data_IF_679465695104
#
_entry.id   IF_679465695104
#
_cell.length_a   1.000
_cell.length_b   1.000
_cell.length_c   1.000
_cell.angle_alpha   90.00
_cell.angle_beta   90.00
_cell.angle_gamma   90.00
#
_symmetry.space_group_name_H-M   'P 1'
#
loop_
_entity.id
_entity.type
_entity.pdbx_description
1 polymer ?
#
# COMPACT_ATOMS: atom_id res chain seq x y z
N UNK A 1 -30.32 30.35 7.11
CA UNK A 1 -28.86 29.31 6.49
C UNK A 1 -28.15 30.70 5.61
N UNK A 2 -27.46 30.95 5.21
CA UNK A 2 -26.74 31.61 3.92
C UNK A 2 -26.22 30.75 2.97
N UNK A 3 -26.93 30.53 1.83
CA UNK A 3 -26.22 30.17 0.91
C UNK A 3 -25.05 30.18 0.58
N UNK A 4 -24.20 29.40 0.79
CA UNK A 4 -22.46 29.94 0.24
C UNK A 4 -22.40 29.87 -1.51
N UNK A 5 -22.13 30.98 -2.01
CA UNK A 5 -22.27 30.96 -3.42
C UNK A 5 -21.19 30.08 -4.08
N UNK A 6 -21.28 29.33 -4.47
CA UNK A 6 -20.94 28.22 -5.62
C UNK A 6 -19.80 29.07 -6.43
N UNK A 7 -18.67 29.17 -6.98
CA UNK A 7 -17.67 29.48 -8.27
C UNK A 7 -18.25 29.03 -9.45
N UNK A 8 -18.27 29.80 -10.11
CA UNK A 8 -18.64 29.14 -11.29
C UNK A 8 -17.08 28.09 -11.79
N UNK A 9 -17.35 27.00 -12.91
CA UNK A 9 -16.31 26.08 -13.57
C UNK A 9 -15.60 26.54 -13.90
N UNK A 10 -15.48 27.85 -14.81
CA UNK A 10 -14.64 28.57 -15.59
C UNK A 10 -13.87 29.68 -14.61
N UNK A 11 -14.42 30.03 -13.49
CA UNK A 11 -13.24 30.94 -12.16
C UNK A 11 -12.77 29.99 -12.09
N UNK A 12 -12.70 28.76 -11.41
CA UNK A 12 -11.98 27.63 -10.65
C UNK A 12 -11.20 27.54 -11.63
N UNK A 13 -11.09 26.96 -12.71
CA UNK A 13 -10.31 27.01 -13.86
C UNK A 13 -9.14 27.92 -14.10
N UNK A 14 -8.79 28.89 -13.58
CA UNK A 14 -8.02 30.27 -13.50
C UNK A 14 -6.89 29.75 -12.50
N UNK A 15 -7.49 29.10 -11.49
CA UNK A 15 -6.95 28.93 -10.49
C UNK A 15 -6.31 27.16 -10.39
N UNK A 16 -6.57 26.38 -11.07
CA UNK A 16 -6.13 24.67 -11.00
C UNK A 16 -5.62 24.14 -12.63
N UNK A 17 -4.35 23.54 -12.07
CA UNK A 17 -4.42 22.89 -13.12
C UNK A 17 -4.90 22.10 -13.82
N UNK A 18 -4.95 21.84 -15.41
CA UNK A 18 -6.27 20.88 -16.10
C UNK A 18 -6.13 19.71 -15.79
N UNK A 19 -4.97 19.15 -15.06
CA UNK A 19 -4.62 17.50 -14.52
C UNK A 19 -6.01 17.30 -13.28
N UNK A 20 -6.07 18.70 -12.41
CA UNK A 20 -6.85 18.43 -11.16
C UNK A 20 -8.32 18.51 -11.73
N UNK A 21 -8.69 18.64 -12.64
CA UNK A 21 -10.09 19.21 -13.55
C UNK A 21 -10.61 17.55 -13.84
N UNK A 22 -9.19 17.01 -14.28
CA UNK A 22 -9.70 15.84 -15.14
C UNK A 22 -9.52 14.50 -14.12
N UNK A 23 -8.69 14.61 -12.92
CA UNK A 23 -8.62 13.55 -11.82
C UNK A 23 -10.19 13.56 -11.48
N UNK A 24 -9.87 11.86 -11.11
CA UNK A 24 -11.41 11.20 -10.37
C UNK A 24 -10.71 11.31 -8.98
N UNK A 25 -11.55 11.68 -8.34
CA UNK A 25 -11.41 11.32 -6.86
C UNK A 25 -10.92 10.03 -6.16
N UNK A 26 -10.16 9.38 -5.40
CA UNK A 26 -10.67 8.02 -5.10
C UNK A 26 -11.59 7.79 -4.68
N UNK A 27 -12.40 7.18 -4.95
CA UNK A 27 -14.05 6.42 -4.63
C UNK A 27 -13.71 5.09 -4.27
N UNK A 28 -14.66 4.90 -2.51
CA UNK A 28 -14.30 3.60 -2.05
C UNK A 28 -16.23 3.26 -2.21
N UNK A 29 -16.36 1.67 -2.30
CA UNK A 29 -18.20 1.52 -2.22
C UNK A 29 -17.62 1.82 -0.28
N UNK A 30 -18.66 2.20 -0.24
CA UNK A 30 -19.25 1.90 1.36
C UNK A 30 -20.43 0.90 1.32
N UNK A 31 -20.24 -0.19 1.42
CA UNK A 31 -21.40 -1.53 1.67
C UNK A 31 -21.53 -1.88 3.07
N UNK A 32 -22.91 -1.74 3.41
CA UNK A 32 -22.81 -2.36 4.87
C UNK A 32 -23.08 -3.80 4.08
N UNK A 33 -22.00 -4.68 5.17
CA UNK A 33 -21.73 -6.23 4.22
C UNK A 33 -21.22 -7.10 5.78
N UNK A 34 -21.50 -8.18 5.99
CA UNK A 34 -21.00 -8.86 6.95
C UNK A 34 -19.52 -9.02 6.57
N UNK A 35 -19.42 -9.33 5.59
CA UNK A 35 -17.71 -9.80 5.41
C UNK A 35 -17.06 -8.86 4.57
N UNK A 36 -15.90 -8.12 4.95
CA UNK A 36 -15.43 -7.00 4.65
C UNK A 36 -14.12 -7.39 3.94
N UNK A 37 -13.41 -7.62 2.89
CA UNK A 37 -12.21 -8.00 2.09
C UNK A 37 -12.18 -7.39 1.08
N UNK A 38 -12.27 -5.76 1.03
CA UNK A 38 -11.83 -5.02 0.23
C UNK A 38 -10.36 -3.95 -0.10
N UNK A 39 -10.02 -4.10 1.30
CA UNK A 39 -9.09 -3.38 1.97
C UNK A 39 -7.70 -3.82 2.00
N UNK A 40 -7.86 -4.60 1.90
CA UNK A 40 -6.45 -5.43 2.88
C UNK A 40 -5.81 -5.17 4.50
N UNK A 41 -7.17 -4.90 4.86
CA UNK A 41 -6.74 -4.69 6.59
C UNK A 41 -6.61 -5.98 6.80
N UNK A 42 -5.78 -6.04 8.17
CA UNK A 42 -5.74 -7.11 8.96
C UNK A 42 -7.60 -7.48 9.81
N UNK A 43 -7.90 -8.65 9.52
CA UNK A 43 -8.88 -9.09 10.09
C UNK A 43 -8.68 -9.22 11.56
N UNK A 44 -7.73 -9.58 11.93
CA UNK A 44 -7.17 -9.29 13.32
C UNK A 44 -6.77 -8.21 14.21
N UNK A 45 -7.90 -8.10 15.29
CA UNK A 45 -7.53 -6.34 15.52
C UNK A 45 -6.26 -6.78 16.97
N UNK A 46 -6.58 -5.66 17.81
CA UNK A 46 -4.84 -5.86 18.84
C UNK A 46 -5.79 -6.34 20.26
N UNK A 47 -5.06 -6.71 20.88
CA UNK A 47 -5.71 -7.27 22.48
C UNK A 47 -6.79 -6.11 23.39
N UNK A 48 -7.04 -6.42 24.05
CA UNK A 48 -7.85 -5.42 24.50
C UNK A 48 -7.10 -4.55 25.53
N UNK A 49 -5.88 -5.90 26.38
CA UNK A 49 -5.38 -5.10 27.48
C UNK A 49 -4.12 -4.33 26.74
N UNK A 50 -3.62 -4.34 25.26
CA UNK A 50 -3.40 -3.40 24.80
C UNK A 50 -3.52 -1.65 24.66
N UNK A 51 -4.56 -1.94 23.92
CA UNK A 51 -5.60 -1.10 23.21
C UNK A 51 -5.72 0.10 25.28
N UNK A 52 -6.51 -0.85 25.84
CA UNK A 52 -6.29 -0.31 27.70
C UNK A 52 -5.21 0.57 27.74
N UNK A 53 -3.79 -0.04 27.81
CA UNK A 53 -2.55 0.83 27.83
C UNK A 53 -2.59 1.67 27.18
N UNK A 54 -3.01 1.46 25.46
CA UNK A 54 -2.35 2.92 24.81
C UNK A 54 -3.56 4.13 25.39
N UNK A 55 -4.86 3.44 25.76
CA UNK A 55 -5.68 4.55 26.22
C UNK A 55 -5.79 5.42 27.40
N UNK A 56 -4.99 4.87 28.46
CA UNK A 56 -4.47 4.84 29.78
C UNK A 56 -3.42 6.33 29.53
N UNK A 57 -2.85 5.74 28.88
CA UNK A 57 -1.39 6.77 28.32
C UNK A 57 -1.83 8.01 27.16
N UNK A 58 -2.58 7.89 26.49
CA UNK A 58 -3.31 8.74 26.24
C UNK A 58 -3.95 9.76 26.80
N UNK A 59 -4.93 9.47 27.58
CA UNK A 59 -5.51 10.05 28.59
C UNK A 59 -4.38 10.96 29.42
N UNK A 60 -3.32 10.32 30.10
CA UNK A 60 -2.71 10.62 30.62
C UNK A 60 -1.30 12.44 29.86
N UNK A 61 -1.52 12.34 28.67
CA UNK A 61 -1.34 13.38 28.01
C UNK A 61 -2.14 14.62 28.14
N UNK A 62 -2.07 15.45 27.90
CA UNK A 62 -2.32 16.85 28.00
C UNK A 62 -2.83 17.43 26.38
N UNK A 63 -4.10 17.23 26.06
CA UNK A 63 -4.81 17.43 24.58
C UNK A 63 -4.54 18.16 23.99
N UNK A 64 -4.80 19.79 25.06
CA UNK A 64 -4.26 20.89 24.31
C UNK A 64 -2.94 21.33 24.35
N UNK A 65 -2.18 20.37 24.03
CA UNK A 65 -1.14 20.94 23.83
C UNK A 65 -0.40 19.69 22.55
N UNK A 66 0.60 20.48 21.54
CA UNK A 66 1.05 20.01 20.48
C UNK A 66 1.82 18.75 21.04
N UNK A 67 1.58 17.55 20.14
CA UNK A 67 2.79 16.21 20.29
C UNK A 67 4.30 16.68 19.67
N UNK A 68 5.16 15.47 20.36
CA UNK A 68 6.46 15.87 19.67
C UNK A 68 6.86 16.11 17.91
N UNK A 69 7.38 17.51 17.35
CA UNK A 69 7.39 17.89 16.28
C UNK A 69 7.64 17.03 15.25
N UNK A 70 8.89 15.94 15.64
CA UNK A 70 9.15 14.94 14.45
C UNK A 70 8.96 13.54 14.72
N UNK A 71 8.60 12.78 16.21
CA UNK A 71 8.51 12.13 16.72
C UNK A 71 9.77 11.35 16.52
N UNK A 72 11.20 11.81 16.77
CA UNK A 72 12.39 11.41 16.92
C UNK A 72 12.66 9.99 17.55
N UNK A 73 12.14 10.16 18.39
CA UNK A 73 12.44 8.88 19.88
C UNK A 73 11.69 7.39 18.92
N UNK A 74 10.56 7.90 18.21
CA UNK A 74 9.48 6.66 17.84
C UNK A 74 10.38 5.79 16.33
N UNK A 75 10.77 7.19 15.74
CA UNK A 75 12.45 6.72 14.39
C UNK A 75 13.35 6.15 15.18
N UNK A 76 14.23 6.14 16.22
CA UNK A 76 14.50 5.49 16.96
C UNK A 76 14.58 4.16 16.89
N UNK A 77 13.36 4.07 17.95
CA UNK A 77 13.30 2.78 18.03
C UNK A 77 12.80 1.88 16.64
N UNK A 78 12.17 2.39 16.10
CA UNK A 78 11.76 1.77 14.48
C UNK A 78 13.34 1.81 14.39
N UNK A 79 14.49 2.36 13.67
CA UNK A 79 15.67 2.17 13.18
C UNK A 79 16.14 0.61 13.94
N UNK A 80 16.09 0.53 15.68
CA UNK A 80 16.90 -0.18 16.22
C UNK A 80 16.27 -1.36 15.95
N UNK A 81 14.51 -1.56 16.10
CA UNK A 81 13.97 -2.52 15.41
C UNK A 81 14.38 -2.87 13.88
N UNK A 82 14.76 -2.46 13.22
CA UNK A 82 15.09 -2.59 11.90
C UNK A 82 16.45 -2.55 11.43
N UNK A 83 17.65 -2.73 12.41
CA UNK A 83 19.24 -2.44 12.14
C UNK A 83 19.39 -1.24 11.72
N UNK A 84 19.17 -0.32 11.35
CA UNK A 84 19.50 1.10 10.66
C UNK A 84 19.73 1.82 11.69
N UNK A 85 19.39 3.22 11.29
CA UNK A 85 20.04 4.11 11.99
C UNK A 85 18.97 5.55 12.12
N UNK A 86 18.38 5.89 13.06
CA UNK A 86 16.99 6.95 12.96
C UNK A 86 17.72 8.43 12.18
N UNK A 87 18.72 8.80 11.26
CA UNK A 87 18.67 8.86 10.36
C UNK A 87 18.36 8.69 8.85
N UNK A 88 18.49 7.16 8.95
CA UNK A 88 17.80 6.53 7.51
C UNK A 88 16.43 6.43 7.84
N UNK A 89 15.75 7.09 8.69
CA UNK A 89 14.12 7.01 9.15
C UNK A 89 13.48 8.55 8.65
N UNK A 90 12.13 8.04 8.18
CA UNK A 90 11.56 9.58 8.17
C UNK A 90 9.82 8.88 8.22
N UNK A 91 8.75 9.18 8.98
CA UNK A 91 8.06 8.78 9.83
C UNK A 91 6.97 9.51 9.24
N UNK A 92 5.64 9.53 8.79
CA UNK A 92 4.58 10.29 8.07
C UNK A 92 2.99 9.35 8.28
N UNK A 93 1.99 10.03 8.37
CA UNK A 93 0.40 9.72 8.90
C UNK A 93 0.11 8.58 7.20
N UNK A 94 1.23 7.20 7.23
CA UNK A 94 0.96 6.33 6.60
C UNK A 94 1.54 6.14 5.24
N UNK A 95 2.08 5.02 4.60
CA UNK A 95 3.01 5.42 3.13
C UNK A 95 2.17 6.10 2.14
N UNK A 96 1.18 6.40 1.90
CA UNK A 96 0.54 7.00 0.75
C UNK A 96 0.34 8.46 0.97
N UNK A 97 1.33 9.44 2.04
CA UNK A 97 1.45 10.84 2.19
C UNK A 97 3.00 10.49 2.26
N UNK A 98 3.47 9.53 2.68
CA UNK A 98 5.03 9.43 2.24
C UNK A 98 5.69 9.29 0.57
N UNK A 99 4.44 8.44 -0.19
CA UNK A 99 4.92 8.40 -1.51
C UNK A 99 4.29 10.06 -1.52
N UNK A 100 3.63 10.29 -1.93
CA UNK A 100 3.13 11.92 -2.07
C UNK A 100 4.66 12.71 -2.03
N UNK A 101 4.79 12.46 -0.66
CA UNK A 101 6.15 13.75 -0.43
C UNK A 101 7.35 13.24 -0.80
N UNK A 102 7.48 12.13 -1.68
CA UNK A 102 8.35 11.74 -2.22
C UNK A 102 8.26 12.23 -3.77
N UNK A 103 7.41 12.31 -4.26
CA UNK A 103 7.08 12.49 -5.80
C UNK A 103 7.14 14.12 -5.76
N UNK A 104 6.64 15.07 -4.72
CA UNK A 104 6.75 16.81 -4.28
C UNK A 104 7.58 16.82 -4.24
N UNK A 105 8.75 15.99 -4.12
CA UNK A 105 10.37 16.63 -3.43
C UNK A 105 10.86 16.85 -4.49
N UNK A 106 11.32 14.91 -4.96
CA UNK A 106 12.12 15.40 -6.36
C UNK A 106 11.64 15.69 -7.63
N UNK A 107 10.41 15.34 -7.96
CA UNK A 107 9.75 15.80 -9.16
C UNK A 107 10.26 17.05 -9.96
N UNK A 108 9.83 17.78 -9.05
CA UNK A 108 9.64 19.64 -9.32
C UNK A 108 11.11 19.86 -9.70
N UNK A 109 12.41 19.74 -9.54
CA UNK A 109 13.78 19.20 -10.42
C UNK A 109 14.47 18.35 -11.16
N UNK A 110 13.45 17.34 -11.46
CA UNK A 110 14.36 15.97 -12.35
C UNK A 110 14.14 16.51 -13.37
N UNK A 111 15.31 15.72 -13.71
CA UNK A 111 15.83 16.28 -15.06
C UNK A 111 15.56 15.10 -16.18
N UNK A 112 15.42 13.67 -15.70
CA UNK A 112 14.75 12.56 -16.04
C UNK A 112 13.36 12.38 -16.34
N UNK A 113 12.74 11.18 -16.06
CA UNK A 113 11.67 10.63 -15.76
C UNK A 113 10.78 10.09 -14.31
N UNK A 114 9.61 10.61 -14.64
CA UNK A 114 8.99 9.77 -13.72
C UNK A 114 8.66 8.74 -14.21
N UNK A 115 8.79 7.48 -13.67
CA UNK A 115 8.27 5.84 -14.07
C UNK A 115 7.45 5.17 -13.07
N UNK A 116 6.53 4.36 -13.49
CA UNK A 116 5.40 3.80 -12.78
C UNK A 116 5.46 2.44 -13.08
N UNK A 117 5.31 1.69 -12.23
CA UNK A 117 5.09 0.27 -12.90
C UNK A 117 3.30 0.28 -12.37
N UNK A 118 2.85 -0.89 -13.94
CA UNK A 118 1.33 -0.55 -14.13
C UNK A 118 1.00 -2.09 -14.22
N UNK A 119 0.09 -2.60 -14.00
CA UNK A 119 -0.75 -2.21 -12.95
C UNK A 119 -0.25 -2.14 -11.50
N UNK A 120 -0.45 -1.27 -10.41
CA UNK A 120 -0.27 -0.80 -9.56
C UNK A 120 -1.15 -0.61 -8.23
N UNK A 121 -0.57 -0.05 -7.18
CA UNK A 121 -1.88 1.13 -6.42
C UNK A 121 -1.71 2.20 -7.20
N UNK A 122 -3.42 2.42 -7.69
CA UNK A 122 -3.43 4.02 -8.08
C UNK A 122 -3.20 4.89 -7.72
N UNK A 123 -2.62 5.25 -6.26
CA UNK A 123 -2.70 6.39 -5.60
C UNK A 123 -1.52 6.57 -6.21
N UNK A 124 -0.46 6.25 -6.82
CA UNK A 124 0.92 6.54 -7.85
C UNK A 124 0.15 7.20 -8.16
N UNK A 125 -0.25 7.40 -10.13
CA UNK A 125 -0.96 8.01 -10.69
C UNK A 125 -1.88 8.77 -9.73
N UNK A 126 -2.51 9.03 -9.62
CA UNK A 126 -2.99 9.97 -8.64
C UNK A 126 -2.35 11.30 -7.82
N UNK A 127 -1.56 11.28 -7.72
CA UNK A 127 -0.29 11.94 -7.25
C UNK A 127 0.03 12.42 -8.15
N UNK A 128 0.74 11.90 -8.99
CA UNK A 128 1.41 12.63 -10.61
C UNK A 128 0.65 13.71 -10.92
N UNK A 129 -0.93 13.30 -10.87
CA UNK A 129 -1.78 13.89 -11.91
C UNK A 129 -2.16 15.06 -11.03
N UNK A 130 -2.45 14.64 -9.65
CA UNK A 130 -2.72 16.06 -8.55
C UNK A 130 -1.78 17.13 -8.36
N UNK A 131 -0.11 16.45 -9.04
CA UNK A 131 0.49 17.68 -8.62
C UNK A 131 1.16 18.17 -10.08
N UNK A 132 0.53 17.64 -11.18
CA UNK A 132 0.93 17.69 -12.37
C UNK A 132 2.26 17.51 -12.93
N UNK A 133 2.71 16.35 -12.64
CA UNK A 133 4.05 15.27 -12.59
C UNK A 133 4.05 14.46 -13.65
N UNK A 134 4.63 14.87 -14.96
CA UNK A 134 4.20 14.01 -16.33
C UNK A 134 5.70 12.60 -15.86
N UNK A 135 4.53 11.44 -16.38
CA UNK A 135 4.94 10.43 -15.91
C UNK A 135 4.56 9.15 -17.52
N UNK A 136 5.96 8.44 -17.13
CA UNK A 136 5.81 7.11 -18.17
C UNK A 136 5.48 5.79 -17.56
N UNK A 137 4.97 4.88 -17.91
CA UNK A 137 4.58 3.91 -17.48
C UNK A 137 5.47 2.01 -17.77
N UNK A 138 5.66 1.61 -16.67
CA UNK A 138 6.45 0.16 -17.15
C UNK A 138 5.31 -0.96 -17.02
N UNK A 139 4.92 -1.23 -17.92
CA UNK A 139 3.81 -2.22 -17.91
C UNK A 139 4.82 -3.54 -17.04
N UNK A 140 3.55 -4.06 -16.62
CA UNK A 140 3.48 -5.70 -16.40
C UNK A 140 3.64 -6.42 -17.36
N UNK A 141 4.14 -7.75 -17.77
CA UNK A 141 3.48 -8.41 -18.96
C UNK A 141 2.04 -9.04 -18.56
N UNK A 142 1.60 -9.66 -19.96
CA UNK A 142 0.90 -10.22 -20.32
C UNK A 142 0.37 -11.60 -18.70
N UNK A 143 0.97 -11.91 -18.32
CA UNK A 143 0.92 -12.59 -16.86
C UNK A 143 1.31 -12.09 -15.83
N UNK A 144 1.02 -10.48 -15.56
CA UNK A 144 1.09 -9.35 -14.40
C UNK A 144 2.47 -9.75 -13.51
N UNK A 145 3.66 -10.00 -14.41
CA UNK A 145 5.06 -10.06 -13.78
C UNK A 145 5.85 -8.95 -14.18
N UNK A 146 6.47 -8.74 -13.21
CA UNK A 146 7.80 -7.41 -13.33
C UNK A 146 8.72 -7.84 -14.66
N UNK A 147 8.74 -7.12 -15.72
CA UNK A 147 9.78 -7.22 -17.12
C UNK A 147 11.12 -6.13 -17.22
N UNK A 148 11.69 -6.72 -16.84
CA UNK A 148 12.83 -6.13 -17.29
C UNK A 148 12.99 -5.04 -19.08
N UNK A 149 12.43 -5.64 -19.72
CA UNK A 149 12.70 -5.59 -21.36
C UNK A 149 11.60 -4.68 -21.72
N UNK A 150 10.80 -4.28 -20.99
CA UNK A 150 9.38 -3.47 -21.09
C UNK A 150 9.52 -2.05 -20.08
N UNK A 151 10.62 -2.15 -19.28
CA UNK A 151 11.22 -0.76 -18.71
C UNK A 151 11.72 0.14 -19.60
N UNK A 152 10.78 1.49 -19.80
CA UNK A 152 11.20 2.37 -20.56
C UNK A 152 12.77 3.21 -20.53
N UNK A 153 12.84 3.65 -21.02
CA UNK A 153 14.82 4.12 -20.89
C UNK A 153 14.81 4.74 -19.92
N UNK A 154 16.12 4.87 -18.88
CA UNK A 154 15.32 5.82 -17.66
C UNK A 154 17.30 6.83 -17.81
N UNK A 155 16.59 8.03 -18.35
CA UNK A 155 18.00 8.87 -18.46
C UNK A 155 18.63 9.24 -16.78
N UNK A 156 19.49 9.51 -16.88
CA UNK A 156 20.20 10.30 -15.31
C UNK A 156 19.12 10.94 -14.65
N UNK A 157 18.86 11.30 -13.23
CA UNK A 157 18.41 11.61 -12.83
C UNK A 157 16.65 11.68 -13.06
N UNK A 158 16.10 10.20 -13.67
CA UNK A 158 15.02 9.67 -13.42
C UNK A 158 14.45 8.75 -12.07
N UNK A 159 13.01 8.67 -11.82
CA UNK A 159 13.00 8.30 -10.54
C UNK A 159 11.94 6.66 -10.98
N UNK A 160 11.80 5.56 -10.45
CA UNK A 160 11.06 4.43 -10.74
C UNK A 160 10.42 4.14 -9.67
N UNK A 161 8.86 3.65 -9.56
CA UNK A 161 8.16 3.86 -8.19
C UNK A 161 7.65 2.42 -8.57
N UNK A 162 7.88 0.98 -7.77
CA UNK A 162 7.52 0.09 -7.83
C UNK A 162 6.73 0.01 -6.61
N UNK A 163 5.89 -1.50 -6.89
CA UNK A 163 5.68 -1.82 -5.24
C UNK A 163 5.86 -3.78 -5.77
N UNK A 164 6.83 -4.20 -4.16
CA UNK A 164 6.71 -5.24 -3.71
C UNK A 164 6.30 -5.96 -2.84
N UNK A 165 5.81 -6.64 -1.99
CA UNK A 165 4.56 -7.58 -2.80
C UNK A 165 3.65 -6.19 -3.80
N UNK A 166 3.38 -5.92 -4.98
CA UNK A 166 2.46 -5.42 -5.31
C UNK A 166 1.46 -4.99 -5.33
N UNK A 167 0.34 -4.46 -5.01
CA UNK A 167 -0.98 -3.99 -5.06
C UNK A 167 -1.34 -4.06 -6.69
N UNK A 168 -2.00 -4.46 -7.10
CA UNK A 168 -3.37 -5.68 -6.59
C UNK A 168 -2.86 -6.94 -7.18
N UNK A 169 -1.42 -7.15 -7.56
CA UNK A 169 -1.44 -8.22 -8.27
C UNK A 169 -1.03 -9.66 -7.37
N UNK A 170 -0.22 -9.23 -6.58
CA UNK A 170 0.98 -9.98 -4.97
C UNK A 170 2.02 -10.58 -5.84
N UNK A 171 2.73 -9.61 -6.93
CA UNK A 171 4.23 -10.18 -7.62
C UNK A 171 5.02 -9.33 -6.69
N UNK A 172 6.24 -10.16 -7.11
CA UNK A 172 7.38 -9.45 -6.38
C UNK A 172 8.25 -8.73 -7.27
N UNK A 173 9.00 -8.11 -7.34
CA UNK A 173 10.32 -7.61 -8.00
C UNK A 173 11.45 -8.22 -7.56
N UNK A 174 12.27 -9.59 -7.93
CA UNK A 174 13.24 -10.16 -7.14
C UNK A 174 14.15 -9.27 -6.82
N UNK A 175 14.64 -9.70 -5.66
CA UNK A 175 15.99 -9.07 -5.77
C UNK A 175 16.92 -8.91 -6.24
N UNK A 176 17.15 -9.76 -6.74
CA UNK A 176 18.20 -10.01 -7.91
C UNK A 176 17.81 -9.39 -9.31
N UNK A 177 16.83 -9.23 -9.83
CA UNK A 177 16.47 -8.09 -10.42
C UNK A 177 16.71 -6.70 -10.28
N UNK A 178 15.86 -6.07 -9.05
CA UNK A 178 15.93 -5.22 -8.21
C UNK A 178 17.76 -4.27 -8.32
N UNK A 179 18.75 -5.58 -7.82
CA UNK A 179 20.08 -5.47 -7.56
C UNK A 179 20.57 -4.90 -8.86
N UNK A 180 20.09 -5.63 -9.89
CA UNK A 180 20.63 -4.83 -11.44
C UNK A 180 20.41 -4.27 -11.30
N UNK A 181 19.10 -3.79 -11.49
CA UNK A 181 18.61 -2.70 -12.01
C UNK A 181 19.45 -1.43 -11.54
N UNK A 182 19.54 -1.17 -9.76
CA UNK A 182 20.26 -0.65 -8.56
C UNK A 182 21.81 -0.66 -9.18
N UNK A 183 22.32 -1.21 -10.04
CA UNK A 183 23.76 -1.33 -10.91
C UNK A 183 23.75 -0.85 -11.95
N UNK A 184 22.82 -1.15 -12.30
CA UNK A 184 22.94 -0.53 -14.04
C UNK A 184 22.73 0.76 -14.62
N UNK A 185 21.65 1.25 -13.45
CA UNK A 185 21.36 2.61 -13.06
C UNK A 185 21.67 3.57 -12.20
N UNK A 186 23.00 3.72 -11.91
CA UNK A 186 23.04 4.25 -10.69
C UNK A 186 22.78 5.84 -9.95
N UNK A 187 22.47 6.63 -11.26
CA UNK A 187 21.52 8.08 -11.07
C UNK A 187 20.19 7.88 -11.26
N UNK A 188 19.55 6.71 -11.32
CA UNK A 188 17.74 6.69 -10.84
C UNK A 188 17.83 6.81 -9.60
N UNK A 189 16.53 6.80 -9.09
CA UNK A 189 16.07 6.90 -7.75
C UNK A 189 15.03 5.54 -7.93
N UNK A 190 15.21 4.45 -7.41
CA UNK A 190 14.31 3.48 -7.19
C UNK A 190 13.33 3.92 -5.84
N UNK A 191 12.62 3.51 -6.00
CA UNK A 191 11.67 3.69 -4.99
C UNK A 191 10.71 2.91 -4.95
N UNK A 192 10.67 1.79 -4.00
CA UNK A 192 10.47 0.48 -3.48
C UNK A 192 8.68 0.81 -2.54
N UNK A 193 7.66 0.25 -3.04
CA UNK A 193 6.48 0.81 -1.77
C UNK A 193 6.49 -0.97 -0.98
N UNK A 194 6.49 -0.89 -0.27
CA UNK A 194 7.16 -2.33 0.76
C UNK A 194 6.02 -2.38 1.74
N UNK A 195 4.41 -2.07 1.03
CA UNK A 195 3.62 -2.07 2.22
C UNK A 195 2.73 -3.51 2.56
N UNK A 196 3.80 -4.94 2.10
CA UNK A 196 3.27 -5.87 2.44
C UNK A 196 4.66 -6.92 2.08
N UNK A 197 5.93 -6.09 2.47
CA UNK A 197 6.75 -7.35 2.46
C UNK A 197 6.41 -8.16 3.15
N UNK A 198 6.47 -8.04 4.86
CA UNK A 198 6.39 -9.37 6.13
C UNK A 198 5.37 -9.89 5.54
N UNK A 199 4.58 -10.04 4.69
CA UNK A 199 3.83 -11.26 3.86
C UNK A 199 4.85 -11.68 3.00
N UNK A 200 6.13 -11.73 2.44
CA UNK A 200 6.83 -11.51 1.13
C UNK A 200 7.92 -12.47 1.77
N UNK A 201 8.51 -13.32 1.13
CA UNK A 201 9.95 -13.91 1.27
C UNK A 201 11.05 -12.17 0.83
N UNK A 202 10.62 -11.96 0.16
CA UNK A 202 11.46 -10.71 -0.22
C UNK A 202 12.02 -9.47 0.20
N UNK A 203 12.77 -8.70 0.59
CA UNK A 203 12.61 -7.87 1.53
C UNK A 203 13.94 -6.75 1.42
N UNK A 204 13.98 -6.00 1.31
CA UNK A 204 15.33 -5.01 0.79
C UNK A 204 15.48 -3.94 1.28
N UNK A 205 15.31 -3.99 3.51
CA UNK A 205 16.13 -3.14 4.33
C UNK A 205 18.14 -3.30 3.91
N UNK A 206 18.57 -4.47 3.80
CA UNK A 206 19.58 -4.50 4.06
C UNK A 206 20.41 -4.11 2.59
N UNK A 207 20.05 -4.00 1.68
CA UNK A 207 20.09 -3.24 0.42
C UNK A 207 20.25 -1.69 0.58
N UNK A 208 19.81 -0.69 1.69
CA UNK A 208 19.87 0.49 1.68
C UNK A 208 21.68 0.29 2.17
N UNK A 209 22.30 -0.59 2.58
CA UNK A 209 23.72 -0.12 2.78
C UNK A 209 24.91 -0.30 1.56
N UNK A 210 24.30 -0.74 0.66
CA UNK A 210 24.99 -0.76 -0.67
C UNK A 210 24.56 0.30 -1.44
N UNK A 211 23.11 0.30 -1.57
CA UNK A 211 22.52 1.24 -2.44
C UNK A 211 22.03 2.97 -2.32
N UNK A 212 22.34 3.81 -2.52
CA UNK A 212 21.87 4.96 -1.98
C UNK A 212 21.27 5.69 -2.91
N UNK A 213 20.60 4.69 -4.26
CA UNK A 213 19.64 5.40 -5.01
C UNK A 213 18.96 4.41 -4.70
N UNK A 214 18.42 3.65 -3.76
CA UNK A 214 17.15 3.21 -3.43
C UNK A 214 16.41 3.67 -2.17
N UNK A 215 15.22 3.87 -2.40
CA UNK A 215 14.23 4.30 -0.85
C UNK A 215 13.18 3.05 -0.65
N UNK A 216 12.63 3.47 0.74
CA UNK A 216 11.75 1.78 1.00
C UNK A 216 10.70 2.60 1.62
N UNK A 217 9.33 2.22 1.00
CA UNK A 217 8.06 2.80 1.92
C UNK A 217 7.58 1.88 3.05
N UNK A 218 6.76 2.00 4.11
CA UNK A 218 6.38 0.63 4.57
C UNK A 218 5.17 1.59 5.21
N UNK A 219 4.55 1.11 5.97
CA UNK A 219 3.43 1.01 6.36
C UNK A 219 2.65 0.24 7.94
N UNK A 220 2.38 0.56 9.06
CA UNK A 220 1.79 0.02 10.03
C UNK A 220 0.57 -0.44 9.50
N UNK A 221 0.03 -0.10 8.60
CA UNK A 221 -1.33 -0.85 8.31
C UNK A 221 -1.72 -2.33 7.98
N UNK A 222 -0.76 -3.05 7.46
CA UNK A 222 -1.29 -3.92 6.59
C UNK A 222 -0.48 -5.18 7.75
N UNK A 223 0.35 -5.39 8.25
CA UNK A 223 1.36 -6.80 8.58
C UNK A 223 0.43 -6.09 10.44
N UNK A 224 0.92 -4.85 10.53
CA UNK A 224 0.71 -4.54 12.19
C UNK A 224 -0.84 -4.73 12.67
N UNK A 225 -1.58 -4.47 11.94
CA UNK A 225 -3.36 -4.48 12.21
C UNK A 225 -3.45 -2.88 12.62
N UNK A 226 -2.44 -2.14 12.20
CA UNK A 226 -2.81 -0.99 12.51
C UNK A 226 -3.40 0.69 11.45
N UNK A 227 -3.96 0.35 10.72
CA UNK A 227 -4.48 0.68 9.41
C UNK A 227 -5.68 2.25 10.28
N UNK A 228 -6.16 2.29 11.42
CA UNK A 228 -6.23 3.06 12.18
C UNK A 228 -5.65 4.25 13.27
N UNK A 229 -4.54 3.35 13.13
CA UNK A 229 -3.08 3.90 13.92
C UNK A 229 -2.61 4.88 12.67
N UNK A 230 -2.59 4.64 11.58
CA UNK A 230 -2.03 5.95 10.46
C UNK A 230 -0.59 6.57 10.74
N UNK A 231 0.28 5.26 10.59
CA UNK A 231 1.68 5.39 10.60
C UNK A 231 2.32 4.42 9.28
N UNK A 232 3.08 5.16 8.92
CA UNK A 232 4.40 4.74 7.55
C UNK A 232 5.67 5.21 8.24
N UNK A 233 6.66 4.99 7.52
CA UNK A 233 7.90 5.39 6.98
C UNK A 233 8.79 5.05 6.07
N UNK A 234 9.56 6.35 5.71
CA UNK A 234 10.41 6.19 4.48
C UNK A 234 11.89 5.30 5.11
N UNK A 235 12.19 4.74 4.69
CA UNK A 235 14.09 4.15 4.89
C UNK A 235 14.73 4.64 3.91
N UNK A 236 15.74 5.23 3.77
CA UNK A 236 16.52 5.31 2.66
C UNK A 236 17.97 5.86 3.49
N UNK A 237 18.75 5.93 1.82
CA UNK A 237 20.25 7.12 2.85
C UNK A 237 19.89 8.72 3.57
N UNK A 238 20.85 8.92 4.92
CA UNK A 238 20.85 9.61 5.35
C UNK A 238 20.59 11.11 4.78
N UNK A 239 21.24 11.39 3.64
CA UNK A 239 20.86 12.51 2.63
C UNK A 239 19.99 12.54 2.16
N UNK A 240 19.29 11.55 1.82
CA UNK A 240 18.01 11.32 0.86
C UNK A 240 16.73 11.95 2.08
N UNK A 241 17.07 10.95 3.15
CA UNK A 241 16.28 11.23 4.68
C UNK A 241 16.03 12.56 4.86
N UNK A 242 17.49 13.11 4.51
CA UNK A 242 17.70 14.97 5.37
C UNK A 242 16.79 15.59 4.36
N UNK A 243 16.99 15.15 2.76
CA UNK A 243 16.14 15.93 2.08
C UNK A 243 14.72 15.62 2.32
N UNK A 244 13.97 14.33 2.57
CA UNK A 244 12.78 14.88 2.80
C UNK A 244 11.92 15.21 3.85
N UNK A 245 13.10 15.43 5.01
CA UNK A 245 12.60 16.30 6.16
C UNK A 245 12.38 17.91 6.09
N UNK A 246 12.64 17.99 5.22
CA UNK A 246 13.31 19.42 4.94
C UNK A 246 11.29 20.14 4.41
N UNK A 247 10.53 19.80 3.58
CA UNK A 247 9.11 19.86 3.25
C UNK A 247 7.92 19.26 4.06
N UNK A 248 8.73 18.71 4.99
CA UNK A 248 8.01 17.71 6.53
C UNK A 248 7.27 18.97 7.49
N UNK A 249 5.66 19.16 7.19
CA UNK A 249 5.42 20.29 8.50
C UNK A 249 5.95 19.28 9.56
N UNK A 250 5.41 20.27 10.51
CA UNK A 250 5.97 19.54 12.24
C UNK A 250 5.03 19.54 12.55
N UNK A 251 4.46 18.51 13.68
CA UNK A 251 3.45 18.46 14.05
C UNK A 251 2.56 17.23 13.64
N UNK A 252 3.19 16.69 12.70
CA UNK A 252 2.18 15.85 11.43
C UNK A 252 1.77 14.88 11.89
N UNK A 253 2.07 13.80 13.12
CA UNK A 253 1.36 12.55 13.52
C UNK A 253 0.87 12.90 14.82
N UNK A 254 -0.44 12.76 15.19
CA UNK A 254 -1.29 13.37 16.18
C UNK A 254 -0.63 12.08 17.50
N UNK A 255 -1.14 12.29 18.65
CA UNK A 255 -1.01 11.81 20.56
C UNK A 255 -1.59 10.45 19.88
N UNK A 256 -2.30 9.91 19.24
CA UNK A 256 -2.83 8.59 19.23
C UNK A 256 -2.18 7.82 18.38
N UNK A 257 -1.67 8.02 17.58
CA UNK A 257 -0.40 7.54 16.84
C UNK A 257 0.71 7.22 17.18
N UNK A 258 1.30 8.41 17.88
CA UNK A 258 2.25 8.18 18.46
C UNK A 258 2.49 7.28 19.82
N UNK A 259 1.43 7.49 20.52
CA UNK A 259 0.61 6.55 21.71
C UNK A 259 0.72 5.21 21.55
N UNK A 260 0.36 5.21 20.41
CA UNK A 260 -0.19 3.63 20.02
C UNK A 260 0.87 2.64 19.10
N UNK A 261 1.55 3.69 18.36
CA UNK A 261 2.95 3.17 17.54
C UNK A 261 4.25 2.90 18.93
N UNK A 262 4.50 3.68 19.76
CA UNK A 262 5.33 3.51 20.61
C UNK A 262 5.35 2.21 21.52
N UNK A 263 3.56 2.21 21.55
CA UNK A 263 2.67 1.11 22.66
C UNK A 263 4.17 -0.56 21.63
N UNK A 264 3.10 -0.06 20.54
CA UNK A 264 3.62 -1.17 20.05
C UNK A 264 5.10 -1.79 19.51
N UNK A 265 6.03 -0.64 19.76
CA UNK A 265 7.34 -1.14 19.75
C UNK A 265 8.07 -1.14 21.01
N UNK A 266 7.60 -0.95 22.06
CA UNK A 266 7.92 -1.63 23.62
C UNK A 266 7.53 -2.58 23.87
N UNK A 267 6.05 -2.90 24.09
CA UNK A 267 5.58 -4.10 23.96
C UNK A 267 5.53 -5.28 23.29
N UNK A 268 6.44 -6.05 24.60
CA UNK A 268 7.21 -7.24 23.83
C UNK A 268 6.07 -8.28 23.33
N UNK A 269 4.42 -8.29 24.25
CA UNK A 269 3.82 -9.24 23.62
C UNK A 269 3.06 -8.88 22.24
N UNK A 270 3.30 -7.66 21.69
CA UNK A 270 2.96 -7.04 20.53
C UNK A 270 3.58 -7.77 19.54
N UNK A 271 4.99 -8.49 19.51
CA UNK A 271 5.76 -9.11 18.89
C UNK A 271 4.84 -10.53 18.30
N UNK A 272 4.88 -11.13 19.14
CA UNK A 272 3.98 -12.15 19.04
C UNK A 272 2.52 -12.65 18.64
N UNK A 273 1.97 -11.13 18.72
CA UNK A 273 0.46 -10.91 17.80
C UNK A 273 0.79 -10.59 16.79
N UNK A 274 2.27 -9.86 16.68
CA UNK A 274 2.19 -9.55 14.97
C UNK A 274 2.91 -10.83 14.12
N UNK A 275 3.55 -11.74 14.51
CA UNK A 275 4.13 -13.17 14.30
C UNK A 275 2.73 -13.65 14.12
N UNK A 276 1.81 -13.99 15.12
CA UNK A 276 1.21 -14.29 14.48
C UNK A 276 -0.33 -14.18 13.67
N UNK A 277 -0.27 -12.74 13.34
CA UNK A 277 -0.86 -11.94 12.09
C UNK A 277 -0.44 -12.51 10.64
N UNK A 278 0.86 -12.37 10.37
CA UNK A 278 1.32 -12.81 9.30
C UNK A 278 1.07 -14.10 9.28
N UNK A 279 1.63 -15.39 10.46
CA UNK A 279 1.46 -16.85 10.02
C UNK A 279 -0.45 -17.00 9.88
N UNK A 280 -0.88 -16.31 10.29
CA UNK A 280 -2.35 -17.31 10.53
C UNK A 280 -2.87 -16.24 8.20
N UNK A 281 -2.41 -14.99 8.47
CA UNK A 281 -2.80 -14.57 6.89
C UNK A 281 -1.68 -15.60 5.78
N UNK A 282 -0.80 -15.84 6.14
CA UNK A 282 -0.14 -17.20 5.20
C UNK A 282 -0.94 -18.16 5.06
N UNK A 283 -0.84 -18.91 6.35
CA UNK A 283 -1.71 -19.64 6.38
C UNK A 283 -2.74 -19.53 5.69
N UNK A 284 -3.96 -19.30 5.68
CA UNK A 284 -5.20 -18.75 5.47
C UNK A 284 -5.06 -18.58 3.89
N UNK A 285 -4.05 -17.40 3.17
CA UNK A 285 -3.82 -17.70 1.74
C UNK A 285 -3.68 -18.76 1.14
N UNK A 286 -2.45 -19.68 1.43
CA UNK A 286 -2.58 -21.16 1.30
C UNK A 286 -3.80 -21.66 1.19
N UNK A 287 -4.81 -21.69 2.12
CA UNK A 287 -6.24 -22.55 2.07
C UNK A 287 -6.49 -21.83 1.11
N UNK A 288 -6.94 -20.86 1.16
CA UNK A 288 -8.19 -20.27 0.36
C UNK A 288 -7.57 -19.70 -1.05
N UNK A 289 -6.25 -19.55 -1.63
CA UNK A 289 -5.72 -20.17 -2.78
C UNK A 289 -5.81 -21.10 -3.19
N UNK A 290 -5.69 -22.48 -2.33
CA UNK A 290 -6.30 -23.98 -3.05
C UNK A 290 -7.60 -24.43 -3.21
N UNK A 291 -8.18 -23.59 -2.26
CA UNK A 291 -9.94 -23.62 -2.49
C UNK A 291 -10.12 -22.93 -3.99
N UNK A 292 -9.93 -21.83 -4.08
CA UNK A 292 -10.59 -20.82 -4.84
C UNK A 292 -9.57 -21.76 -6.25
N UNK A 293 -8.68 -22.30 -6.09
CA UNK A 293 -8.21 -22.99 -7.62
C UNK A 293 -8.87 -24.54 -8.03
N UNK A 294 -9.53 -24.90 -7.19
CA UNK A 294 -10.76 -26.03 -7.49
C UNK A 294 -11.48 -25.61 -7.93
N UNK A 295 -12.04 -24.13 -7.71
CA UNK A 295 -13.39 -23.60 -8.63
C UNK A 295 -12.79 -23.07 -9.96
N UNK A 296 -11.58 -22.82 -10.22
CA UNK A 296 -11.49 -22.14 -11.22
C UNK A 296 -11.81 -22.69 -13.02
N UNK A 297 -11.35 -23.77 -12.69
CA UNK A 297 -11.96 -24.36 -14.36
C UNK A 297 -13.65 -24.13 -14.46
N UNK A 298 -14.44 -24.51 -13.12
CA UNK A 298 -15.94 -24.43 -13.59
C UNK A 298 -16.48 -23.27 -13.83
N UNK A 299 -15.85 -22.22 -12.48
CA UNK A 299 -15.92 -20.83 -12.73
C UNK A 299 -15.29 -19.81 -14.04
N UNK A 300 -14.37 -20.56 -14.65
CA UNK A 300 -13.50 -19.86 -15.67
C UNK A 300 -13.15 -18.43 -15.44
N UNK A 301 -12.09 -19.08 -14.06
CA UNK A 301 -11.02 -17.81 -13.67
C UNK A 301 -9.63 -18.50 -12.87
N UNK A 302 -8.57 -17.21 -13.13
CA UNK A 302 -7.47 -18.18 -12.65
C UNK A 302 -6.97 -17.50 -11.39
N UNK A 303 -6.42 -18.12 -10.66
CA UNK A 303 -6.19 -17.15 -9.17
C UNK A 303 -4.65 -17.20 -9.55
N UNK A 304 -3.91 -15.94 -9.20
CA UNK A 304 -2.33 -15.67 -8.95
C UNK A 304 -2.25 -15.31 -8.02
N UNK A 305 -0.72 -16.50 -8.18
CA UNK A 305 -0.07 -16.44 -6.68
C UNK A 305 0.16 -15.35 -6.20
N UNK A 306 0.36 -15.18 -4.99
CA UNK A 306 0.58 -13.66 -3.93
C UNK A 306 1.57 -13.92 -2.85
N UNK A 307 1.96 -12.63 -3.06
CA UNK A 307 3.28 -12.52 -1.79
C UNK A 307 2.90 -11.46 -1.14
N UNK A 308 1.48 -11.45 -0.72
CA UNK A 308 0.39 -10.51 0.08
C UNK A 308 -0.59 -10.80 1.04
N UNK A 309 -1.01 -9.91 1.72
CA UNK A 309 -2.35 -10.55 2.15
C UNK A 309 -3.92 -10.81 1.17
N UNK A 310 -3.56 -10.92 0.37
CA UNK A 310 -5.04 -10.57 -0.35
C UNK A 310 -4.55 -11.40 -2.15
N UNK A 311 -5.38 -11.81 -3.20
CA UNK A 311 -5.69 -12.91 -3.81
C UNK A 311 -5.78 -12.17 -5.06
N UNK A 312 -5.69 -12.29 -6.34
CA UNK A 312 -5.80 -11.28 -7.65
C UNK A 312 -6.91 -13.00 -8.45
N UNK A 313 -7.72 -12.46 -8.44
CA UNK A 313 -9.05 -13.44 -9.77
C UNK A 313 -8.78 -12.95 -11.09
N UNK A 314 -8.77 -13.78 -12.27
CA UNK A 314 -8.74 -12.96 -13.00
C UNK A 314 -9.94 -13.94 -14.06
N UNK A 315 -11.04 -13.23 -14.79
CA UNK A 315 -11.75 -13.67 -15.73
C UNK A 315 -11.86 -13.87 -17.11
N UNK A 316 -11.89 -14.22 -17.70
CA UNK A 316 -10.92 -13.49 -19.39
C UNK A 316 -11.81 -12.33 -19.64
N UNK A 317 -12.96 -12.04 -19.23
CA UNK A 317 -14.10 -11.12 -19.50
C UNK A 317 -14.71 -9.80 -18.17
N UNK A 318 -14.66 -8.89 -18.03
CA UNK A 318 -15.34 -7.75 -17.11
C UNK A 318 -16.95 -8.44 -17.04
N UNK A 319 -17.74 -9.02 -18.12
CA UNK A 319 -18.98 -9.75 -17.51
C UNK A 319 -18.99 -10.24 -16.96
N UNK A 320 -18.50 -11.79 -16.67
CA UNK A 320 -17.99 -12.91 -15.55
C UNK A 320 -17.47 -12.40 -14.34
N UNK A 321 -16.54 -11.36 -13.99
CA UNK A 321 -16.30 -10.87 -12.89
C UNK A 321 -17.02 -10.05 -12.64
N UNK A 322 -18.20 -9.51 -13.47
CA UNK A 322 -19.35 -8.62 -12.92
C UNK A 322 -19.97 -9.54 -11.96
N UNK A 323 -20.45 -10.76 -13.03
CA UNK A 323 -21.63 -11.35 -12.19
C UNK A 323 -21.27 -12.49 -10.72
N UNK A 324 -19.39 -12.59 -10.93
CA UNK A 324 -18.74 -13.32 -9.46
C UNK A 324 -18.94 -12.00 -8.59
N UNK A 325 -18.23 -11.00 -8.73
CA UNK A 325 -18.75 -9.59 -7.84
C UNK A 325 -20.36 -9.34 -7.09
N UNK A 326 -21.46 -9.20 -8.09
CA UNK A 326 -22.55 -9.43 -7.67
C UNK A 326 -23.25 -10.57 -7.05
N UNK A 327 -22.47 -11.78 -7.18
CA UNK A 327 -22.78 -12.92 -6.10
C UNK A 327 -22.25 -12.74 -5.25
N UNK A 328 -20.97 -12.33 -5.22
CA UNK A 328 -20.30 -12.27 -3.86
C UNK A 328 -21.05 -11.07 -2.84
N UNK A 329 -21.30 -10.22 -3.66
CA UNK A 329 -22.10 -9.25 -2.73
C UNK A 329 -23.23 -9.60 -2.23
N UNK A 330 -24.67 -10.13 -2.95
CA UNK A 330 -25.66 -11.05 -2.63
C UNK A 330 -25.33 -11.72 -1.55
N UNK A 331 -24.23 -12.42 -1.19
CA UNK A 331 -23.74 -13.07 -0.43
C UNK A 331 -23.48 -12.57 0.92
N UNK A 332 -23.57 -11.35 0.81
CA UNK A 332 -23.00 -10.70 2.17
C UNK A 332 -21.20 -10.07 2.64
N UNK A 333 -20.97 -10.03 1.23
CA UNK A 333 -19.18 -10.55 0.97
C UNK A 333 -18.58 -9.20 -0.10
N UNK A 334 -17.96 -8.56 0.62
CA UNK A 334 -17.49 -7.04 -0.27
C UNK A 334 -16.18 -7.44 -0.65
N UNK A 335 -15.95 -7.73 -2.02
CA UNK A 335 -14.30 -7.72 -2.13
C UNK A 335 -13.90 -6.48 -3.39
N UNK A 336 -12.69 -6.56 -4.00
CA UNK A 336 -12.54 -5.33 -4.52
C UNK A 336 -12.80 -5.26 -5.70
N UNK A 337 -13.13 -5.07 -6.25
CA UNK A 337 -13.42 -4.42 -8.24
C UNK A 337 -12.40 -4.09 -8.84
N UNK A 338 -11.16 -4.62 -9.16
CA UNK A 338 -10.25 -3.79 -9.37
C UNK A 338 -10.15 -4.13 -11.41
N UNK A 339 -11.48 -4.49 -12.01
CA UNK A 339 -11.73 -4.27 -13.62
C UNK A 339 -11.35 -3.31 -14.36
N UNK A 340 -11.58 -2.03 -13.69
CA UNK A 340 -11.90 -0.74 -14.56
C UNK A 340 -10.67 -0.53 -14.48
N UNK A 341 -8.94 -0.93 -13.71
CA UNK A 341 -7.91 -0.19 -13.87
C UNK A 341 -7.56 -1.06 -15.43
N UNK A 342 -6.55 0.07 -15.95
CA UNK A 342 -5.49 -0.72 -16.97
C UNK A 342 -4.96 -1.42 -16.75
N UNK A 343 -4.81 -2.91 -17.84
CA UNK A 343 -4.43 -4.24 -17.84
C UNK A 343 -5.38 -4.93 -16.17
N UNK A 344 -6.66 -4.64 -15.87
CA UNK A 344 -6.59 -5.33 -14.95
C UNK A 344 -8.62 -6.02 -15.52
N UNK A 345 -8.72 -6.37 -16.71
CA UNK A 345 -9.73 -6.05 -17.52
C UNK A 345 -10.03 -7.79 -16.53
N UNK A 346 -11.31 -8.26 -16.22
CA UNK A 346 -11.77 -9.55 -15.57
C UNK A 346 -11.40 -9.81 -13.98
N UNK A 347 -10.89 -8.84 -13.20
CA UNK A 347 -10.01 -8.78 -12.48
C UNK A 347 -10.64 -8.67 -10.62
N UNK A 348 -10.94 -9.26 -9.61
CA UNK A 348 -11.27 -9.18 -8.63
C UNK A 348 -9.95 -9.21 -7.53
N UNK A 349 -9.54 -8.63 -6.64
CA UNK A 349 -9.08 -8.70 -5.70
C UNK A 349 -9.60 -8.93 -4.40
N UNK A 350 -9.25 -9.73 -3.57
CA UNK A 350 -9.95 -10.47 -2.35
C UNK A 350 -8.56 -10.42 -1.67
N UNK A 351 -9.27 -9.82 -0.12
CA UNK A 351 -8.30 -9.59 1.13
C UNK A 351 -8.30 -10.59 1.89
N UNK A 352 -6.77 -11.27 2.66
CA UNK A 352 -7.38 -13.06 3.47
C UNK A 352 -8.12 -12.00 4.40
N UNK A 353 -9.15 -12.90 4.89
CA UNK A 353 -9.91 -13.13 6.61
C UNK A 353 -9.88 -13.66 7.56
N UNK A 354 -10.46 -13.75 8.12
CA UNK A 354 -10.46 -15.04 9.32
C UNK A 354 -10.67 -16.05 8.43
N UNK A 355 -10.32 -16.91 9.58
CA UNK A 355 -10.83 -18.55 9.15
C UNK A 355 -12.28 -18.58 8.78
N UNK A 356 -13.22 -17.75 9.35
CA UNK A 356 -14.60 -17.99 9.69
C UNK A 356 -14.75 -17.31 8.41
N UNK A 357 -14.67 -15.95 8.14
CA UNK A 357 -14.79 -15.22 6.84
C UNK A 357 -14.25 -15.76 5.62
N UNK A 358 -13.26 -16.24 5.36
CA UNK A 358 -12.50 -17.35 4.44
C UNK A 358 -13.56 -18.61 4.20
N UNK A 359 -14.11 -19.02 4.99
CA UNK A 359 -14.99 -20.05 4.59
C UNK A 359 -16.35 -19.75 4.42
N UNK A 360 -16.90 -18.39 4.51
CA UNK A 360 -18.00 -17.70 4.14
C UNK A 360 -17.95 -17.46 2.75
N UNK A 361 -16.52 -17.17 2.42
CA UNK A 361 -16.06 -16.69 0.63
C UNK A 361 -15.45 -17.80 0.07
N UNK A 362 -14.91 -18.93 0.81
CA UNK A 362 -15.26 -20.47 -0.28
C UNK A 362 -16.47 -21.00 -0.37
N UNK A 363 -17.21 -21.40 0.58
CA UNK A 363 -18.90 -21.35 0.38
C UNK A 363 -19.74 -20.31 -0.92
N UNK A 364 -19.49 -19.03 -0.75
CA UNK A 364 -20.03 -18.02 -1.72
C UNK A 364 -19.69 -18.83 -3.41
N UNK A 365 -18.09 -18.83 -3.22
CA UNK A 365 -17.54 -19.71 -4.67
C UNK A 365 -18.25 -21.13 -4.56
N UNK A 366 -17.94 -22.30 -4.18
CA UNK A 366 -18.93 -23.14 -4.28
C UNK A 366 -20.23 -22.98 -4.45
N UNK A 367 -21.10 -22.24 -3.71
CA UNK A 367 -22.67 -21.88 -4.29
C UNK A 367 -22.71 -21.29 -5.60
N UNK A 368 -21.63 -20.67 -6.44
CA UNK A 368 -21.95 -20.01 -7.34
C UNK A 368 -22.23 -20.81 -8.65
N UNK A 369 -23.17 -20.46 -9.39
CA UNK A 369 -23.29 -21.86 -10.60
C UNK A 369 -22.45 -21.21 -11.85
N UNK A 370 -22.31 -22.37 -12.04
CA UNK A 370 -21.72 -22.18 -13.64
C UNK A 370 -21.93 -20.80 -14.79
N UNK A 371 -20.98 -19.73 -14.69
CA UNK A 371 -21.27 -18.91 -15.50
C UNK A 371 -20.91 -18.72 -16.96
#
# INVERSE_FOLDING_TARGET
MTEVLNPSQGFLERFMTPSIFRARGYQLEALDVEVKLDQNESPWDWPDAVKDIVLAKLKARPWNRYPTPFADDLAAKIADKLGVTSKNILLGPGSNYLIGLILQTFSKAIRGKVVLARPSFPLYESHCQYEGIPYEVWPLNSDLEYDVSLLPDLPAGSMVLFASPNNPVGNVLSREVLTTLLRKFPDVLFIGDEAYCEFSDEEYTDMLGEFSNLILVRTFSKTLGAAGVRLGYILGGANVIELLRKPRVPFLLNQFTLVAATEVMENQSMARVFDDIVANALSERGRVYGALSRESTRLKFSVKPSQANFLLLRWPDNGLSTGAYQHLIKSGILVRNVSGAPGLAGCLRISIGTGAENDRLISAFASMTAI
#
